data_IF_099672170574
#
_entry.id   IF_099672170574
#
_cell.length_a   1.000
_cell.length_b   1.000
_cell.length_c   1.000
_cell.angle_alpha   90.00
_cell.angle_beta   90.00
_cell.angle_gamma   90.00
#
_symmetry.space_group_name_H-M   'P 1'
#
loop_
_entity.id
_entity.type
_entity.pdbx_description
1 polymer ?
#
# COMPACT_ATOMS: atom_id res chain seq x y z
N UNK A 1 24.13 20.29 -29.58
CA UNK A 1 23.36 20.49 -28.32
C UNK A 1 22.73 20.87 -27.05
N UNK A 2 21.52 20.63 -27.22
CA UNK A 2 19.89 21.27 -26.84
C UNK A 2 20.45 21.38 -25.76
N UNK A 3 20.46 23.00 -25.16
CA UNK A 3 20.70 23.31 -23.85
C UNK A 3 19.71 22.71 -22.96
N UNK A 4 20.30 22.28 -22.10
CA UNK A 4 19.45 21.75 -20.98
C UNK A 4 18.56 22.51 -20.39
N UNK A 5 17.25 22.16 -20.42
CA UNK A 5 16.20 23.43 -19.28
C UNK A 5 15.99 23.01 -18.14
N UNK A 6 16.19 23.73 -17.60
CA UNK A 6 15.79 24.17 -15.74
C UNK A 6 13.71 23.91 -15.59
N UNK A 7 13.43 22.97 -14.51
CA UNK A 7 12.32 22.75 -14.52
C UNK A 7 11.84 23.86 -14.05
N UNK A 8 10.44 24.16 -14.99
CA UNK A 8 9.58 25.35 -14.75
C UNK A 8 8.84 25.64 -13.40
N UNK A 9 8.66 26.65 -12.68
CA UNK A 9 7.93 26.99 -11.65
C UNK A 9 6.44 26.97 -11.25
N UNK A 10 5.67 25.74 -10.75
CA UNK A 10 4.35 26.18 -10.73
C UNK A 10 3.89 27.23 -10.49
N UNK A 11 2.36 28.11 -11.20
CA UNK A 11 2.12 29.59 -11.04
C UNK A 11 1.83 29.13 -9.40
N UNK A 12 1.53 30.09 -8.51
CA UNK A 12 0.63 30.82 -7.46
C UNK A 12 1.52 30.45 -6.38
N UNK A 13 3.32 29.81 -6.47
CA UNK A 13 4.04 29.99 -5.81
C UNK A 13 4.11 31.70 -5.22
N UNK A 14 4.10 31.70 -3.49
CA UNK A 14 4.16 33.08 -2.41
C UNK A 14 5.53 33.06 -1.93
N UNK A 15 5.94 34.45 -1.79
CA UNK A 15 7.09 34.76 -1.26
C UNK A 15 7.33 33.81 0.25
N UNK A 16 8.08 33.45 0.56
CA UNK A 16 8.44 32.01 1.96
C UNK A 16 7.64 30.92 1.79
N UNK A 17 6.41 31.55 1.51
CA UNK A 17 5.00 30.57 1.96
C UNK A 17 5.55 29.39 0.34
N UNK A 18 5.68 29.48 -0.87
CA UNK A 18 5.78 28.68 -1.89
C UNK A 18 4.39 28.68 -2.48
N UNK A 19 3.90 27.00 -2.19
CA UNK A 19 2.59 26.47 -2.59
C UNK A 19 1.72 25.76 -1.68
N UNK A 20 2.46 26.12 -0.20
CA UNK A 20 1.51 25.83 1.09
C UNK A 20 0.19 26.14 1.21
N UNK A 21 -0.12 27.05 0.31
CA UNK A 21 -1.80 27.50 0.37
C UNK A 21 -2.32 26.41 -0.74
N UNK A 22 -1.63 25.71 -2.09
CA UNK A 22 -2.16 24.84 -2.95
C UNK A 22 -2.18 23.97 -2.09
N UNK A 23 -1.33 23.34 -0.65
CA UNK A 23 -1.47 21.76 -0.14
C UNK A 23 -3.30 21.88 0.43
N UNK A 24 -3.86 22.68 0.81
CA UNK A 24 -5.46 22.56 1.42
C UNK A 24 -6.13 22.07 0.20
N UNK A 25 -6.01 22.06 -0.62
CA UNK A 25 -6.51 20.51 -1.82
C UNK A 25 -5.48 20.42 -2.84
N UNK A 26 -4.66 19.66 -2.49
CA UNK A 26 -3.31 18.81 -2.58
C UNK A 26 -3.69 18.04 -4.25
N UNK A 27 -5.01 17.28 -4.03
CA UNK A 27 -5.16 16.55 -5.62
C UNK A 27 -5.20 17.73 -6.64
N UNK A 28 -6.25 18.71 -6.32
CA UNK A 28 -6.56 19.50 -7.75
C UNK A 28 -5.29 20.42 -7.76
N UNK A 29 -4.34 20.31 -7.17
CA UNK A 29 -3.16 21.26 -7.27
C UNK A 29 -2.20 20.29 -7.99
N UNK A 30 -2.08 18.86 -7.20
CA UNK A 30 -1.38 17.93 -8.29
C UNK A 30 -1.76 17.79 -9.69
N UNK A 31 -3.41 17.54 -10.10
CA UNK A 31 -4.00 17.51 -11.32
C UNK A 31 -3.78 18.69 -11.96
N UNK A 32 -3.07 20.35 -11.77
CA UNK A 32 -2.80 21.20 -12.61
C UNK A 32 -1.72 21.08 -13.11
N UNK A 33 -0.56 20.36 -12.49
CA UNK A 33 0.79 20.82 -12.73
C UNK A 33 1.11 20.13 -14.22
N UNK A 34 0.37 19.04 -14.52
CA UNK A 34 0.84 18.54 -16.12
C UNK A 34 0.52 19.64 -17.29
N UNK A 35 -0.32 21.04 -16.83
CA UNK A 35 -0.70 22.09 -17.65
C UNK A 35 0.59 22.86 -17.88
N UNK A 36 1.52 22.88 -16.75
CA UNK A 36 2.81 23.41 -17.32
C UNK A 36 4.34 23.02 -17.49
N UNK A 37 4.07 21.67 -17.91
CA UNK A 37 5.12 21.14 -18.22
C UNK A 37 5.26 19.78 -18.11
N UNK A 38 6.44 18.85 -18.57
CA UNK A 38 6.65 17.57 -18.27
C UNK A 38 7.24 17.45 -16.93
N UNK A 39 7.91 18.10 -16.63
CA UNK A 39 8.79 18.61 -15.23
C UNK A 39 8.24 20.17 -14.48
N UNK A 40 7.89 19.85 -13.44
CA UNK A 40 7.24 20.91 -12.84
C UNK A 40 7.88 21.17 -11.57
N UNK A 41 8.48 22.43 -10.86
CA UNK A 41 9.18 22.57 -9.78
C UNK A 41 7.99 23.19 -8.69
N UNK A 42 7.70 22.38 -7.50
CA UNK A 42 7.05 22.93 -6.29
C UNK A 42 7.86 23.24 -5.12
N UNK A 43 7.20 24.18 -4.27
CA UNK A 43 7.92 24.83 -3.74
C UNK A 43 6.98 25.00 -2.22
N UNK A 44 7.56 24.29 -0.71
CA UNK A 44 6.72 24.32 0.50
C UNK A 44 7.50 25.04 1.52
N UNK A 45 7.49 26.23 1.33
CA UNK A 45 8.58 26.89 2.45
C UNK A 45 9.98 26.44 2.22
N UNK A 46 10.84 26.25 2.75
CA UNK A 46 12.21 26.48 2.36
C UNK A 46 12.65 24.66 1.11
N UNK A 47 11.63 23.96 1.45
CA UNK A 47 11.71 23.01 0.77
C UNK A 47 11.22 22.64 -0.88
N UNK A 48 12.34 22.51 -1.43
CA UNK A 48 12.07 22.49 -3.00
C UNK A 48 11.60 20.68 -4.10
N UNK A 49 10.83 20.41 -4.65
CA UNK A 49 10.64 19.65 -5.19
C UNK A 49 10.56 19.82 -6.50
N UNK A 50 10.85 18.49 -7.53
CA UNK A 50 9.89 18.36 -8.78
C UNK A 50 8.90 17.46 -9.12
N UNK A 51 8.00 17.85 -9.67
CA UNK A 51 7.62 16.61 -9.48
C UNK A 51 7.24 16.28 -11.45
N UNK A 52 7.11 15.38 -11.68
CA UNK A 52 7.68 14.39 -12.80
C UNK A 52 5.47 14.28 -13.48
N UNK A 53 5.77 14.57 -14.45
CA UNK A 53 4.35 14.68 -15.20
C UNK A 53 4.38 13.85 -16.52
N UNK A 54 5.05 13.78 -16.48
CA UNK A 54 5.55 12.86 -17.87
C UNK A 54 5.54 11.51 -18.07
N UNK A 55 4.96 10.62 -18.43
CA UNK A 55 5.04 9.27 -18.11
C UNK A 55 6.77 8.38 -18.38
N UNK A 56 7.11 8.74 -19.66
CA UNK A 56 8.30 8.33 -20.47
C UNK A 56 9.72 8.71 -19.09
N UNK A 57 9.34 10.23 -18.65
CA UNK A 57 10.29 10.35 -17.56
C UNK A 57 10.07 10.01 -15.96
N UNK A 58 8.81 9.71 -16.05
CA UNK A 58 8.88 8.52 -14.91
C UNK A 58 9.02 7.52 -14.67
N UNK A 59 9.09 6.68 -15.83
CA UNK A 59 10.07 5.19 -16.19
C UNK A 59 11.03 5.67 -16.05
N UNK A 60 11.98 6.67 -16.74
CA UNK A 60 13.36 7.09 -16.44
C UNK A 60 13.87 6.77 -14.77
N UNK A 61 13.16 7.62 -13.82
CA UNK A 61 13.30 7.83 -12.49
C UNK A 61 12.69 6.40 -12.24
N UNK A 62 11.97 5.30 -12.30
CA UNK A 62 11.84 4.57 -11.44
C UNK A 62 12.89 3.35 -12.12
N UNK A 63 13.41 3.27 -13.07
CA UNK A 63 14.25 2.08 -13.61
C UNK A 63 15.72 2.20 -13.24
N UNK A 64 16.09 3.74 -12.72
CA UNK A 64 17.59 4.30 -12.72
C UNK A 64 17.49 4.59 -10.86
N UNK A 65 17.28 3.61 -9.99
CA UNK A 65 17.37 4.08 -8.66
C UNK A 65 19.12 3.80 -8.46
N UNK A 66 19.94 3.77 -9.04
CA UNK A 66 21.25 4.07 -8.68
C UNK A 66 21.27 5.57 -8.90
N UNK A 67 20.46 6.33 -9.67
CA UNK A 67 20.69 7.86 -9.46
C UNK A 67 19.51 8.34 -8.62
N UNK A 68 18.54 8.22 -9.26
CA UNK A 68 17.12 8.19 -8.35
C UNK A 68 16.63 7.43 -6.81
N UNK A 69 17.26 7.38 -6.26
CA UNK A 69 17.43 6.75 -4.84
C UNK A 69 16.40 6.97 -3.71
N UNK A 70 16.14 6.39 -2.76
CA UNK A 70 14.88 6.52 -1.79
C UNK A 70 15.68 7.89 -0.85
N UNK A 71 15.11 8.60 -0.67
CA UNK A 71 15.64 9.62 0.38
C UNK A 71 14.59 11.19 0.44
N UNK A 72 15.16 12.41 0.66
CA UNK A 72 14.21 13.10 1.22
C UNK A 72 13.99 12.90 2.75
N UNK A 73 13.53 14.46 2.96
CA UNK A 73 12.45 14.24 4.56
C UNK A 73 11.87 13.24 5.01
N UNK A 74 10.58 12.79 4.23
CA UNK A 74 9.53 12.14 4.43
C UNK A 74 10.14 10.56 4.26
N UNK A 75 11.26 9.97 3.64
CA UNK A 75 11.53 8.43 3.61
C UNK A 75 12.86 8.77 5.39
N UNK A 76 13.57 9.57 5.31
CA UNK A 76 14.14 9.71 6.61
C UNK A 76 13.08 9.86 8.09
N UNK A 77 11.69 10.20 7.73
CA UNK A 77 11.03 10.42 9.24
C UNK A 77 10.63 8.79 8.93
N UNK A 78 10.27 8.11 8.15
CA UNK A 78 9.60 6.58 7.20
C UNK A 78 10.94 5.58 8.02
N UNK A 79 12.01 6.15 8.09
CA UNK A 79 13.07 5.21 8.86
C UNK A 79 13.62 5.07 10.06
N UNK A 80 12.83 6.41 10.47
CA UNK A 80 12.58 6.13 12.34
C UNK A 80 11.74 5.06 12.75
N UNK A 81 10.88 4.27 12.09
CA UNK A 81 9.64 3.69 12.62
C UNK A 81 10.18 2.28 11.94
N UNK A 82 10.62 2.08 10.67
CA UNK A 82 10.68 0.83 10.34
C UNK A 82 11.96 0.51 9.75
N UNK A 83 12.86 1.21 10.45
CA UNK A 83 14.33 1.51 10.28
C UNK A 83 14.96 0.90 8.53
N UNK A 84 16.16 0.03 8.79
CA UNK A 84 16.43 -0.21 7.35
C UNK A 84 16.14 -0.99 6.66
N UNK A 85 14.33 -1.46 6.52
CA UNK A 85 13.75 -2.66 5.79
C UNK A 85 13.74 -2.07 4.48
N UNK A 86 13.25 -2.92 3.80
CA UNK A 86 13.93 -3.10 1.97
C UNK A 86 12.78 -1.19 1.65
N UNK A 87 11.38 -1.40 2.18
CA UNK A 87 10.74 0.03 1.60
C UNK A 87 11.87 1.42 2.23
N UNK A 88 13.12 1.38 3.07
CA UNK A 88 13.10 2.74 3.27
C UNK A 88 14.69 2.48 3.40
N UNK A 89 15.32 1.63 2.93
CA UNK A 89 17.04 1.49 3.00
C UNK A 89 17.40 1.89 1.23
N UNK A 90 18.54 2.72 1.48
CA UNK A 90 19.46 3.22 0.58
C UNK A 90 19.89 2.13 -0.98
N UNK A 91 20.14 2.73 -1.92
CA UNK A 91 20.42 1.84 -3.10
C UNK A 91 21.18 0.64 -2.88
N UNK A 92 22.53 0.93 -2.07
CA UNK A 92 23.94 0.25 -2.08
C UNK A 92 23.19 -1.33 -1.28
N UNK A 93 22.29 -1.05 -0.30
CA UNK A 93 21.67 -1.83 0.77
C UNK A 93 21.07 -3.15 -0.17
N UNK A 94 20.07 -2.61 -0.67
CA UNK A 94 18.35 -2.55 -1.45
C UNK A 94 18.73 -4.29 -2.24
N UNK A 95 19.86 -4.17 -2.59
CA UNK A 95 19.77 -5.40 -3.60
C UNK A 95 19.89 -6.14 -2.70
N UNK A 96 21.23 -6.34 -1.69
CA UNK A 96 21.37 -7.68 -0.79
C UNK A 96 19.69 -7.87 -0.14
N UNK A 97 19.40 -7.00 0.21
CA UNK A 97 18.38 -7.13 1.17
C UNK A 97 16.88 -7.71 0.22
N UNK A 98 16.48 -7.39 -0.89
CA UNK A 98 15.41 -7.97 -1.20
C UNK A 98 15.70 -9.24 -1.97
N UNK A 99 17.18 -9.74 -2.67
CA UNK A 99 17.39 -11.06 -2.92
C UNK A 99 17.34 -11.92 -1.54
N UNK A 100 17.43 -11.36 -0.24
CA UNK A 100 16.92 -12.32 1.14
C UNK A 100 15.34 -12.25 1.17
N UNK A 101 14.80 -11.25 0.77
CA UNK A 101 13.48 -11.13 1.07
C UNK A 101 12.29 -11.99 -0.13
N UNK A 102 13.15 -11.66 -1.00
CA UNK A 102 11.64 -12.06 -1.96
C UNK A 102 11.72 -13.75 -1.97
N UNK A 103 12.22 -14.31 -1.33
CA UNK A 103 11.76 -16.37 -1.63
C UNK A 103 10.77 -16.10 -0.63
N UNK A 104 10.73 -14.96 0.14
CA UNK A 104 9.44 -15.15 1.27
C UNK A 104 8.16 -15.04 0.39
N UNK A 105 8.00 -14.36 -1.07
CA UNK A 105 6.84 -13.38 -1.74
C UNK A 105 6.91 -14.42 -2.94
N UNK A 106 7.83 -15.53 -2.94
CA UNK A 106 7.64 -16.13 -3.85
C UNK A 106 5.85 -17.19 -4.24
N UNK A 107 5.68 -17.12 -5.31
CA UNK A 107 4.38 -17.48 -5.62
C UNK A 107 3.69 -19.06 -4.84
N UNK A 108 5.17 -20.09 -4.57
CA UNK A 108 4.52 -20.75 -3.96
C UNK A 108 4.37 -21.27 -2.82
N UNK A 109 4.41 -19.95 -2.28
CA UNK A 109 3.86 -19.90 -0.64
C UNK A 109 2.83 -19.33 -0.71
N UNK A 110 2.19 -18.48 -1.91
CA UNK A 110 0.80 -17.97 -2.04
C UNK A 110 -0.35 -18.58 -1.69
N UNK A 111 -0.56 -19.74 -1.85
CA UNK A 111 -1.17 -21.01 -1.38
C UNK A 111 -1.65 -20.95 0.00
N UNK A 112 -0.59 -20.79 0.64
CA UNK A 112 -0.79 -20.75 2.15
C UNK A 112 -0.69 -19.36 2.77
N UNK A 113 -0.21 -18.09 2.30
CA UNK A 113 -1.17 -16.83 2.42
C UNK A 113 -2.31 -16.64 2.55
N UNK A 114 -2.80 -17.43 1.11
CA UNK A 114 -4.08 -17.39 0.61
C UNK A 114 -4.92 -17.58 1.93
N UNK A 115 -5.03 -18.82 2.31
CA UNK A 115 -5.65 -19.33 3.33
C UNK A 115 -5.40 -19.02 4.49
N UNK A 116 -4.59 -18.16 5.04
CA UNK A 116 -4.33 -17.37 6.31
C UNK A 116 -5.70 -15.94 5.98
N UNK A 117 -5.17 -15.53 4.97
CA UNK A 117 -5.93 -14.26 4.63
C UNK A 117 -7.72 -14.42 4.88
N UNK A 118 -7.98 -15.79 3.93
CA UNK A 118 -9.30 -15.90 3.81
C UNK A 118 -9.88 -16.42 5.35
N UNK A 119 -9.36 -16.89 6.55
CA UNK A 119 -9.36 -17.24 7.64
C UNK A 119 -9.60 -15.97 8.56
N UNK A 120 -8.55 -15.00 8.26
CA UNK A 120 -8.51 -13.56 9.10
C UNK A 120 -9.94 -12.99 8.28
N UNK A 121 -10.29 -12.68 7.67
CA UNK A 121 -11.12 -12.41 6.68
C UNK A 121 -12.82 -12.91 7.67
N UNK A 122 -12.44 -14.20 7.25
CA UNK A 122 -13.97 -14.92 7.98
C UNK A 122 -14.20 -14.62 9.57
N UNK A 123 -13.51 -14.54 9.98
CA UNK A 123 -13.36 -14.10 11.19
C UNK A 123 -13.60 -12.64 11.98
N UNK A 124 -13.66 -11.87 10.77
CA UNK A 124 -13.89 -10.73 11.07
C UNK A 124 -15.39 -10.46 11.05
N UNK A 125 -15.92 -11.35 9.17
CA UNK A 125 -17.25 -11.21 9.01
C UNK A 125 -17.78 -11.44 9.44
N UNK A 126 -17.71 -12.87 10.06
CA UNK A 126 -18.53 -13.24 10.86
C UNK A 126 -18.83 -12.86 12.28
N UNK A 127 -18.55 -11.78 12.70
CA UNK A 127 -18.85 -11.26 13.95
C UNK A 127 -20.03 -9.97 13.36
N UNK A 128 -20.20 -10.17 11.94
CA UNK A 128 -20.84 -9.25 11.35
C UNK A 128 -22.34 -9.66 11.16
N UNK A 129 -23.53 -8.29 12.14
CA UNK A 129 -25.15 -8.80 11.81
C UNK A 129 -25.54 -7.86 10.56
N UNK A 130 -26.80 -8.12 10.09
CA UNK A 130 -27.37 -7.68 9.15
C UNK A 130 -28.74 -6.38 9.40
N UNK A 131 -28.46 -5.80 8.95
CA UNK A 131 -28.62 -4.17 10.09
C UNK A 131 -27.29 -3.01 10.37
N UNK A 132 -26.41 -4.10 10.40
CA UNK A 132 -25.21 -3.28 11.25
C UNK A 132 -24.58 -2.15 10.33
N UNK A 133 -23.99 -0.96 11.38
CA UNK A 133 -23.24 -0.21 10.10
C UNK A 133 -22.11 0.03 10.85
N UNK A 134 -21.13 -0.51 9.77
CA UNK A 134 -19.70 -0.40 10.01
C UNK A 134 -18.65 0.98 9.47
N UNK A 135 -17.61 1.17 10.24
CA UNK A 135 -16.68 1.65 9.00
C UNK A 135 -15.86 0.96 8.55
N UNK A 136 -15.92 1.39 7.12
CA UNK A 136 -15.05 -0.14 6.29
C UNK A 136 -13.54 0.19 6.22
N UNK A 137 -13.27 1.24 6.54
CA UNK A 137 -12.25 1.50 6.62
C UNK A 137 -11.56 0.86 7.62
N UNK A 138 -12.09 0.95 8.94
CA UNK A 138 -11.77 0.59 10.04
C UNK A 138 -11.57 -1.52 10.25
N UNK A 139 -12.87 -1.77 9.51
CA UNK A 139 -12.82 -3.22 9.62
C UNK A 139 -11.81 -3.49 8.44
N UNK A 140 -12.01 -3.23 7.22
CA UNK A 140 -10.56 -3.63 6.61
C UNK A 140 -9.17 -3.35 6.74
N UNK A 141 -9.36 -2.36 7.67
CA UNK A 141 -8.35 -2.57 8.66
C UNK A 141 -7.48 -3.21 9.28
N UNK A 142 -8.25 -3.73 9.88
CA UNK A 142 -8.58 -4.68 11.10
C UNK A 142 -8.33 -6.39 10.38
N UNK A 143 -8.66 -6.50 8.86
CA UNK A 143 -8.88 -8.04 8.06
C UNK A 143 -6.84 -7.57 7.82
N UNK A 144 -6.82 -6.55 7.36
CA UNK A 144 -5.37 -6.83 6.91
C UNK A 144 -4.05 -6.48 7.82
N UNK A 145 -4.01 -6.06 8.87
CA UNK A 145 -3.49 -6.07 9.81
C UNK A 145 -3.43 -7.46 10.61
N UNK A 146 -4.72 -8.32 11.04
CA UNK A 146 -4.50 -9.86 10.98
C UNK A 146 -4.09 -10.20 10.14
N UNK A 147 -4.29 -10.44 8.60
CA UNK A 147 -3.85 -10.81 8.03
C UNK A 147 -2.51 -10.97 7.87
N UNK A 148 -1.85 -9.93 7.49
CA UNK A 148 -0.33 -9.78 8.03
C UNK A 148 0.50 -10.52 9.41
N UNK A 149 0.18 -10.08 10.14
CA UNK A 149 0.42 -10.66 11.45
C UNK A 149 0.73 -11.84 11.40
N UNK A 150 -0.69 -12.73 10.91
CA UNK A 150 -1.01 -14.38 10.75
C UNK A 150 0.26 -14.74 9.48
N UNK A 151 0.59 -14.17 8.44
CA UNK A 151 1.44 -14.12 7.44
C UNK A 151 3.00 -14.19 7.85
N UNK A 152 2.71 -12.87 8.72
CA UNK A 152 4.57 -12.81 9.75
C UNK A 152 4.99 -13.94 10.38
N UNK A 153 4.30 -14.33 11.31
CA UNK A 153 4.30 -15.79 12.23
C UNK A 153 2.86 -16.49 12.63
N UNK A 154 2.81 -17.14 12.48
CA UNK A 154 1.99 -17.77 12.86
C UNK A 154 2.19 -18.78 13.98
N UNK A 155 3.00 -18.37 15.25
CA UNK A 155 3.51 -18.31 16.55
C UNK A 155 3.12 -17.32 17.19
N UNK A 156 2.10 -16.22 16.54
CA UNK A 156 1.83 -15.04 17.45
C UNK A 156 0.65 -15.45 18.55
N UNK A 157 0.89 -15.30 19.96
CA UNK A 157 0.00 -15.33 21.02
C UNK A 157 -1.34 -14.63 20.68
N UNK A 158 -2.50 -15.28 20.84
CA UNK A 158 -3.25 -14.85 21.06
C UNK A 158 -3.81 -13.55 21.52
N UNK A 159 -4.27 -12.59 21.55
CA UNK A 159 -4.56 -11.02 21.75
C UNK A 159 -3.12 -10.38 21.38
N UNK A 160 -2.11 -10.98 21.04
CA UNK A 160 -0.87 -10.00 20.71
C UNK A 160 -1.35 -9.32 19.31
N UNK A 161 -2.48 -10.09 18.28
CA UNK A 161 -2.53 -9.27 16.92
C UNK A 161 -3.53 -8.10 17.45
N UNK A 162 -4.83 -8.45 18.22
CA UNK A 162 -5.21 -7.05 18.50
C UNK A 162 -4.10 -5.59 19.31
N UNK A 163 -3.43 -6.12 19.98
CA UNK A 163 -2.43 -5.39 20.68
C UNK A 163 -1.68 -4.14 18.75
N UNK A 164 -1.32 -5.28 18.37
CA UNK A 164 -0.87 -5.27 17.25
C UNK A 164 -1.67 -3.79 16.57
N UNK A 165 -3.07 -3.96 16.14
CA UNK A 165 -3.96 -3.34 15.72
C UNK A 165 -4.12 -2.11 16.39
N UNK A 166 -4.09 -1.88 17.52
CA UNK A 166 -4.16 -0.87 18.37
C UNK A 166 -2.97 0.36 18.65
N UNK A 167 -1.74 -0.70 18.42
CA UNK A 167 -0.38 0.25 18.06
C UNK A 167 -0.05 0.83 16.51
N UNK A 168 -1.17 -0.31 15.64
CA UNK A 168 -0.45 0.29 14.22
C UNK A 168 -1.50 1.61 13.86
N UNK A 169 -2.75 1.59 14.55
CA UNK A 169 -3.11 3.02 14.45
C UNK A 169 -2.80 4.27 15.13
N UNK A 170 -2.08 3.75 16.30
CA UNK A 170 -1.79 4.79 16.51
C UNK A 170 -0.39 5.44 16.66
N UNK A 171 0.42 4.52 15.70
CA UNK A 171 1.46 5.06 14.81
C UNK A 171 1.18 5.78 13.86
N UNK A 172 0.18 5.14 12.98
CA UNK A 172 -0.31 5.60 11.49
C UNK A 172 -1.14 7.34 11.90
N UNK A 173 -1.58 7.33 12.85
CA UNK A 173 -2.32 8.74 13.39
C UNK A 173 -1.37 9.99 13.57
N UNK A 174 -0.37 9.30 13.92
CA UNK A 174 1.10 10.06 14.47
C UNK A 174 2.01 10.65 13.30
N UNK A 175 2.31 9.70 12.57
CA UNK A 175 3.54 9.26 11.47
C UNK A 175 2.92 10.35 10.20
N UNK A 176 2.07 10.67 9.78
CA UNK A 176 1.56 11.27 8.63
C UNK A 176 1.49 12.80 9.17
N UNK A 177 1.51 12.98 10.62
CA UNK A 177 1.40 14.84 10.95
C UNK A 177 2.85 15.30 11.40
N UNK A 178 4.18 13.71 12.08
CA UNK A 178 5.45 14.04 11.51
C UNK A 178 6.05 13.89 10.67
N UNK A 179 5.14 13.55 9.70
CA UNK A 179 6.15 13.59 8.26
C UNK A 179 6.16 15.22 7.52
N UNK A 180 5.17 15.97 8.04
CA UNK A 180 5.14 17.22 7.35
C UNK A 180 5.55 18.42 8.70
N UNK A 181 5.05 17.65 10.08
CA UNK A 181 6.23 18.47 11.06
C UNK A 181 7.86 18.67 10.79
N UNK A 182 7.97 20.26 10.72
CA UNK A 182 9.79 20.48 10.50
C UNK A 182 10.09 20.70 11.66
N UNK A 183 11.58 20.47 11.50
CA UNK A 183 12.23 20.40 12.48
C UNK A 183 12.19 21.85 13.01
N UNK A 184 12.41 22.40 14.75
CA UNK A 184 12.85 21.66 15.67
C UNK A 184 11.59 20.73 16.39
N UNK A 185 10.64 21.50 15.84
CA UNK A 185 9.17 21.08 16.26
C UNK A 185 8.55 19.64 16.53
N UNK A 186 8.91 18.81 16.07
CA UNK A 186 9.09 17.16 15.93
C UNK A 186 9.54 16.94 17.15
N UNK A 187 10.37 17.68 17.70
CA UNK A 187 11.02 17.02 18.68
C UNK A 187 10.34 17.69 20.19
N UNK A 188 9.04 18.30 20.32
CA UNK A 188 8.69 19.03 21.78
C UNK A 188 8.00 17.56 22.34
N UNK A 189 8.29 17.24 23.36
CA UNK A 189 7.20 16.15 24.19
C UNK A 189 5.69 16.37 24.74
N UNK A 190 5.49 16.60 23.43
CA UNK A 190 3.53 16.25 23.22
C UNK A 190 2.63 15.09 23.05
N UNK A 191 1.80 15.16 23.95
CA UNK A 191 1.05 13.75 24.56
C UNK A 191 0.99 12.99 23.20
N UNK A 192 1.04 13.25 21.75
CA UNK A 192 0.76 12.41 20.97
C UNK A 192 2.20 12.19 20.82
N UNK A 193 3.53 13.01 20.79
CA UNK A 193 4.95 12.49 20.47
C UNK A 193 5.00 11.23 21.52
N UNK A 194 4.69 11.52 22.87
CA UNK A 194 4.80 9.80 23.83
C UNK A 194 3.60 9.08 23.66
N UNK A 195 2.55 9.16 23.26
CA UNK A 195 1.63 8.11 22.49
C UNK A 195 2.11 7.08 20.97
N UNK A 196 3.18 8.06 20.27
CA UNK A 196 3.77 7.61 18.98
C UNK A 196 5.02 6.49 19.88
N UNK A 197 5.39 7.28 21.02
CA UNK A 197 7.31 6.50 21.17
C UNK A 197 6.61 5.37 21.85
N UNK A 198 5.66 5.11 22.55
CA UNK A 198 5.13 4.06 23.37
C UNK A 198 4.72 3.07 22.28
N UNK A 199 3.81 3.12 21.37
CA UNK A 199 3.43 2.47 20.35
C UNK A 199 4.34 1.81 19.64
N UNK A 200 5.28 2.50 18.77
CA UNK A 200 7.02 2.00 18.50
C UNK A 200 7.58 1.21 19.73
N UNK A 201 7.58 1.55 20.99
CA UNK A 201 8.55 -0.12 21.70
C UNK A 201 7.48 -0.73 21.57
N UNK A 202 6.55 -0.61 21.66
CA UNK A 202 5.64 -2.14 21.92
C UNK A 202 5.66 -2.98 20.73
N UNK A 203 6.13 -2.05 19.88
CA UNK A 203 5.91 -2.84 18.34
C UNK A 203 7.11 -3.88 17.81
N UNK A 204 8.25 -3.28 17.83
CA UNK A 204 9.59 -3.65 18.29
C UNK A 204 9.79 -4.63 19.44
N UNK A 205 9.18 -4.42 20.34
CA UNK A 205 9.07 -5.43 21.63
C UNK A 205 8.61 -6.53 20.71
N UNK A 206 7.79 -6.25 20.72
CA UNK A 206 6.29 -7.83 19.95
C UNK A 206 7.64 -8.31 19.06
N UNK A 207 8.11 -7.86 17.79
CA UNK A 207 8.74 -8.24 16.67
C UNK A 207 10.07 -8.84 17.79
N UNK A 208 10.59 -8.88 18.15
CA UNK A 208 11.93 -9.21 19.08
C UNK A 208 11.57 -10.15 20.16
N UNK A 209 10.01 -10.20 20.20
CA UNK A 209 9.67 -11.51 21.37
C UNK A 209 9.23 -12.89 19.89
N UNK A 210 8.66 -12.32 19.13
CA UNK A 210 8.35 -13.20 17.79
C UNK A 210 9.85 -14.34 17.57
N UNK A 211 10.89 -12.82 17.04
CA UNK A 211 12.30 -13.57 16.97
C UNK A 211 12.85 -14.46 17.59
N UNK A 212 12.06 -14.47 19.35
CA UNK A 212 13.00 -15.25 20.07
C UNK A 212 12.18 -16.70 19.85
N UNK A 213 11.02 -16.71 19.58
CA UNK A 213 9.95 -18.06 20.06
C UNK A 213 10.32 -18.53 18.42
N UNK A 214 10.63 -18.12 17.69
CA UNK A 214 11.13 -18.51 15.72
C UNK A 214 12.36 -19.25 15.82
N UNK A 215 13.56 -18.74 16.82
CA UNK A 215 14.89 -19.25 17.37
C UNK A 215 14.68 -20.27 17.82
N UNK A 216 13.51 -20.74 19.10
CA UNK A 216 13.90 -22.00 19.66
C UNK A 216 12.92 -22.92 19.65
N UNK A 217 12.16 -22.62 18.58
CA UNK A 217 11.32 -23.78 17.63
C UNK A 217 12.04 -24.46 16.43
N UNK A 218 10.81 -24.69 15.81
CA UNK A 218 10.95 -25.15 14.69
C UNK A 218 11.75 -24.46 13.89
N UNK A 219 12.70 -24.70 12.97
CA UNK A 219 12.88 -23.68 11.48
C UNK A 219 12.37 -23.11 10.42
N UNK A 220 11.35 -24.21 10.05
CA UNK A 220 10.42 -23.70 9.35
C UNK A 220 9.30 -23.39 9.78
N UNK A 221 8.17 -22.68 9.70
CA UNK A 221 6.44 -23.02 10.17
C UNK A 221 5.98 -22.51 8.91
N UNK A 222 6.62 -22.33 8.10
CA UNK A 222 5.97 -21.63 6.56
C UNK A 222 5.82 -20.29 6.38
N UNK A 223 5.90 -19.71 7.39
CA UNK A 223 5.61 -18.20 7.81
C UNK A 223 7.05 -17.21 7.21
N UNK A 224 6.21 -15.81 7.30
CA UNK A 224 7.43 -15.05 6.70
C UNK A 224 8.25 -14.78 7.29
N UNK A 225 8.03 -15.07 9.04
CA UNK A 225 9.84 -14.46 9.44
C UNK A 225 10.54 -15.74 9.43
N UNK A 226 9.84 -16.99 9.91
CA UNK A 226 11.29 -18.54 9.31
C UNK A 226 11.75 -18.34 8.48
N UNK A 227 11.13 -17.64 7.12
CA UNK A 227 11.92 -17.69 5.93
C UNK A 227 12.75 -16.17 6.14
N UNK A 228 12.90 -15.71 6.38
CA UNK A 228 13.60 -14.36 6.85
C UNK A 228 14.55 -15.10 7.48
N UNK A 229 14.27 -15.54 8.65
CA UNK A 229 15.83 -16.15 9.27
C UNK A 229 16.56 -17.01 8.87
N UNK A 230 16.10 -17.73 8.17
CA UNK A 230 16.51 -18.85 7.44
C UNK A 230 17.13 -18.03 5.76
N UNK A 231 17.12 -16.63 5.76
CA UNK A 231 17.19 -16.66 4.44
C UNK A 231 18.24 -16.46 4.26
N UNK A 232 19.49 -16.80 3.10
CA UNK A 232 21.11 -16.80 3.14
C UNK A 232 21.32 -16.41 1.61
N UNK A 233 22.29 -15.17 1.40
CA UNK A 233 22.58 -14.92 0.32
C UNK A 233 23.78 -16.15 -0.49
N UNK A 234 23.63 -16.78 -1.85
CA UNK A 234 24.26 -17.93 -2.20
C UNK A 234 25.48 -17.00 -2.48
N UNK A 235 26.71 -17.47 -2.20
CA UNK A 235 28.37 -17.05 -2.14
C UNK A 235 28.08 -16.59 -3.65
N UNK A 236 28.64 -15.37 -3.35
CA UNK A 236 29.27 -14.35 -5.02
C UNK A 236 30.60 -13.48 -4.55
N UNK A 237 31.08 -13.54 -5.68
CA UNK A 237 32.14 -12.89 -5.38
C UNK A 237 32.23 -11.44 -4.47
N UNK A 238 30.91 -11.23 -3.98
CA UNK A 238 31.41 -9.11 -3.14
C UNK A 238 29.83 -9.78 -2.23
N UNK A 239 29.89 -11.13 -1.81
CA UNK A 239 28.77 -11.08 -0.78
C UNK A 239 29.42 -12.53 0.26
N UNK A 240 29.13 -12.29 1.62
CA UNK A 240 30.54 -13.70 2.16
C UNK A 240 29.02 -13.78 2.44
N UNK A 241 28.02 -14.84 2.16
CA UNK A 241 26.90 -15.38 2.53
C UNK A 241 26.22 -15.16 3.87
N UNK A 242 25.95 -13.85 3.89
CA UNK A 242 25.92 -12.78 4.77
C UNK A 242 24.03 -13.32 4.63
N UNK A 243 23.69 -13.61 6.23
CA UNK A 243 22.26 -13.63 6.58
C UNK A 243 22.00 -12.45 7.05
N UNK A 244 20.59 -12.41 7.33
CA UNK A 244 19.99 -11.26 7.75
C UNK A 244 20.31 -10.67 9.44
N UNK A 245 20.44 -9.99 9.93
CA UNK A 245 20.91 -9.94 11.60
C UNK A 245 19.40 -9.75 12.11
N UNK A 246 19.34 -9.78 13.26
CA UNK A 246 18.04 -9.61 14.09
C UNK A 246 17.30 -8.46 13.95
N UNK A 247 18.44 -7.47 14.09
CA UNK A 247 18.14 -6.04 13.62
C UNK A 247 17.35 -5.86 12.15
N UNK A 248 17.71 -6.13 10.93
CA UNK A 248 17.43 -6.23 9.67
C UNK A 248 16.13 -6.93 9.54
N UNK A 249 16.21 -8.25 10.39
CA UNK A 249 14.63 -9.05 10.05
C UNK A 249 13.60 -8.12 10.90
N UNK A 250 14.12 -7.57 12.23
CA UNK A 250 12.61 -6.47 12.58
C UNK A 250 12.59 -5.53 11.81
N UNK A 251 13.52 -4.90 11.21
CA UNK A 251 13.18 -4.00 9.88
C UNK A 251 12.38 -4.12 8.91
N UNK A 252 12.66 -5.51 8.72
CA UNK A 252 12.07 -6.14 7.28
C UNK A 252 10.26 -6.24 7.88
N UNK A 253 9.97 -6.65 9.21
CA UNK A 253 8.83 -7.02 9.78
C UNK A 253 7.96 -6.00 9.94
N UNK A 254 8.34 -4.83 10.52
CA UNK A 254 7.98 -3.67 11.07
C UNK A 254 7.55 -3.05 9.70
N UNK A 255 8.74 -2.91 8.44
CA UNK A 255 8.68 -2.40 7.25
C UNK A 255 6.80 -3.45 6.73
N UNK A 256 6.96 -4.69 6.92
CA UNK A 256 5.82 -5.46 6.09
C UNK A 256 4.52 -4.81 6.70
N UNK A 257 4.39 -4.86 8.16
CA UNK A 257 3.27 -4.22 8.69
C UNK A 257 3.33 -2.88 8.49
N UNK A 258 3.73 -1.70 8.71
CA UNK A 258 3.56 -0.31 7.47
C UNK A 258 2.90 -0.59 6.23
N UNK A 259 3.44 -1.30 5.54
CA UNK A 259 2.88 -1.16 4.08
C UNK A 259 1.95 -1.83 3.53
N UNK A 260 2.17 -3.00 4.62
CA UNK A 260 1.05 -3.67 3.90
C UNK A 260 -0.71 -3.78 4.57
N UNK A 261 -0.66 -3.67 5.68
CA UNK A 261 -2.28 -3.33 6.18
C UNK A 261 -2.80 -2.00 5.62
N UNK A 262 -2.32 -0.82 5.91
CA UNK A 262 -2.91 0.72 5.21
C UNK A 262 -3.22 0.19 3.57
N UNK A 263 -2.41 0.10 3.16
CA UNK A 263 -2.84 0.10 1.33
C UNK A 263 -3.50 -1.45 1.06
N UNK A 264 -3.51 -2.04 1.92
CA UNK A 264 -4.88 -3.08 1.10
C UNK A 264 -6.44 -2.41 2.10
N UNK A 265 -6.00 -2.31 3.01
CA UNK A 265 -7.36 -1.60 3.99
C UNK A 265 -7.74 -0.29 2.77
N UNK A 266 -7.02 0.43 2.13
CA UNK A 266 -7.66 1.32 1.43
C UNK A 266 -7.97 0.91 0.17
N UNK A 267 -7.02 -0.17 -0.25
CA UNK A 267 -7.65 0.10 -1.21
C UNK A 267 -9.19 -1.19 -1.71
N UNK A 268 -9.74 -2.07 -0.41
CA UNK A 268 -10.87 -2.46 -0.02
C UNK A 268 -11.62 -1.92 -0.13
N UNK A 269 -11.92 -0.83 1.23
CA UNK A 269 -12.61 -0.01 1.13
C UNK A 269 -12.86 0.94 0.08
N UNK A 270 -12.28 1.61 -0.81
CA UNK A 270 -12.56 1.93 -2.16
C UNK A 270 -13.35 0.92 -2.90
N UNK A 271 -12.91 -0.44 -3.02
CA UNK A 271 -13.74 -1.44 -3.97
C UNK A 271 -14.66 -1.22 -3.48
N UNK A 272 -14.95 -1.64 -2.16
CA UNK A 272 -16.20 -1.61 -1.35
C UNK A 272 -17.19 -0.34 -2.22
N UNK A 273 -16.68 1.07 -2.02
CA UNK A 273 -17.61 1.81 -1.95
C UNK A 273 -17.75 2.06 -3.43
N UNK A 274 -16.90 1.57 -4.87
CA UNK A 274 -17.02 1.80 -6.20
C UNK A 274 -17.94 0.71 -6.21
N UNK A 275 -18.20 -0.72 -6.05
CA UNK A 275 -19.65 -2.01 -6.14
C UNK A 275 -20.35 -1.31 -5.23
N UNK A 276 -20.57 -0.43 -4.08
CA UNK A 276 -21.47 -0.37 -3.89
C UNK A 276 -22.39 1.25 -4.51
N UNK A 277 -21.81 1.99 -5.27
CA UNK A 277 -21.74 2.98 -5.94
C UNK A 277 -22.23 2.74 -7.96
N UNK A 278 -22.15 1.77 -7.77
CA UNK A 278 -21.76 1.36 -9.36
C UNK A 278 -23.17 -0.11 -9.50
N UNK A 279 -24.18 0.42 -9.59
CA UNK A 279 -25.34 -0.81 -9.39
C UNK A 279 -24.90 -2.30 -10.28
N UNK A 280 -24.78 -1.84 -11.74
CA UNK A 280 -24.34 -2.71 -12.97
C UNK A 280 -22.87 -3.83 -12.81
N UNK A 281 -22.35 -3.24 -11.88
CA UNK A 281 -20.36 -3.59 -11.75
C UNK A 281 -20.82 -4.59 -10.63
N UNK A 282 -21.84 -4.13 -9.49
CA UNK A 282 -22.28 -4.94 -8.07
C UNK A 282 -22.92 -6.58 -9.01
N UNK A 283 -24.04 -6.16 -9.56
CA UNK A 283 -24.32 -7.27 -9.85
C UNK A 283 -23.54 -8.42 -10.69
N UNK A 284 -22.62 -8.08 -11.83
CA UNK A 284 -21.73 -8.51 -12.42
C UNK A 284 -20.72 -9.23 -10.90
N UNK A 285 -20.30 -8.51 -10.22
CA UNK A 285 -19.51 -9.15 -9.09
C UNK A 285 -19.83 -10.45 -7.88
N UNK A 286 -21.56 -10.00 -8.19
CA UNK A 286 -22.42 -10.67 -7.72
C UNK A 286 -22.68 -12.57 -8.50
N UNK A 287 -23.04 -12.33 -9.79
CA UNK A 287 -22.83 -13.33 -10.40
C UNK A 287 -21.62 -14.19 -10.65
N UNK A 288 -20.57 -13.26 -10.39
CA UNK A 288 -18.98 -14.18 -10.54
C UNK A 288 -18.62 -15.05 -9.66
N UNK A 289 -19.10 -14.19 -8.17
CA UNK A 289 -18.89 -15.06 -7.18
C UNK A 289 -19.76 -16.29 -6.90
N UNK A 290 -21.06 -16.09 -7.26
CA UNK A 290 -22.30 -17.43 -7.30
C UNK A 290 -22.17 -18.21 -7.63
N UNK A 291 -21.53 -17.91 -8.97
CA UNK A 291 -21.00 -19.43 -9.86
C UNK A 291 -19.26 -19.45 -9.30
N UNK A 292 -18.40 -19.03 -9.00
CA UNK A 292 -16.98 -19.52 -8.55
C UNK A 292 -17.07 -19.96 -7.51
N UNK A 293 -17.78 -19.34 -6.41
CA UNK A 293 -18.02 -19.87 -5.14
C UNK A 293 -18.79 -21.15 -4.65
N UNK A 294 -18.51 -22.46 -4.29
CA UNK A 294 -19.29 -22.89 -3.95
C UNK A 294 -19.23 -23.61 -2.27
N UNK A 295 -18.68 -22.18 -1.89
CA UNK A 295 -19.35 -22.09 -0.36
C UNK A 295 -18.52 -20.52 -0.15
N UNK A 296 -19.26 -19.74 0.76
CA UNK A 296 -18.74 -18.11 1.01
C UNK A 296 -17.90 -18.05 0.79
N UNK A 297 -16.73 -18.67 0.63
CA UNK A 297 -15.22 -18.86 1.14
C UNK A 297 -14.34 -19.01 0.09
N UNK A 298 -13.47 -18.53 -0.81
CA UNK A 298 -12.49 -18.76 -1.76
C UNK A 298 -11.70 -19.19 -1.68
N UNK A 299 -11.16 -20.58 -2.29
CA UNK A 299 -9.60 -21.15 -2.35
C UNK A 299 -8.56 -20.27 -3.11
N UNK A 300 -7.17 -20.48 -3.12
CA UNK A 300 -6.23 -20.05 -4.09
C UNK A 300 -6.91 -20.50 -5.24
N UNK A 301 -7.38 -21.56 -5.68
CA UNK A 301 -7.56 -22.37 -7.14
C UNK A 301 -8.64 -21.19 -7.75
N UNK A 302 -9.13 -20.36 -6.95
CA UNK A 302 -10.80 -19.96 -7.66
C UNK A 302 -9.97 -18.40 -8.59
N UNK A 303 -8.99 -17.95 -7.06
CA UNK A 303 -8.18 -16.53 -8.43
C UNK A 303 -8.21 -16.06 -9.22
N UNK A 304 -7.87 -17.38 -10.36
CA UNK A 304 -8.07 -17.64 -11.69
C UNK A 304 -9.12 -17.59 -12.90
N UNK A 305 -10.45 -17.38 -11.49
CA UNK A 305 -11.59 -17.69 -12.03
C UNK A 305 -12.48 -15.99 -11.89
N UNK A 306 -11.83 -15.36 -10.84
CA UNK A 306 -12.60 -14.19 -10.00
C UNK A 306 -11.86 -13.29 -10.78
N UNK A 307 -12.44 -13.04 -12.03
CA UNK A 307 -12.21 -12.19 -13.63
C UNK A 307 -12.45 -10.70 -13.12
N UNK A 308 -13.90 -10.50 -12.48
CA UNK A 308 -14.74 -9.44 -12.68
C UNK A 308 -14.22 -8.94 -11.54
N UNK A 309 -13.55 -9.45 -9.77
CA UNK A 309 -13.43 -9.39 -8.97
C UNK A 309 -11.91 -8.60 -9.03
N UNK A 310 -11.06 -9.34 -9.94
CA UNK A 310 -9.55 -8.88 -10.11
C UNK A 310 -9.60 -7.76 -10.77
N UNK A 311 -10.83 -7.30 -12.17
CA UNK A 311 -10.81 -6.20 -12.39
C UNK A 311 -11.32 -4.62 -11.94
N UNK A 312 -12.40 -4.81 -10.92
CA UNK A 312 -12.60 -3.89 -9.69
C UNK A 312 -11.31 -3.72 -9.12
N UNK A 313 -10.75 -4.79 -9.01
CA UNK A 313 -9.38 -3.98 -7.68
C UNK A 313 -8.23 -3.25 -8.53
N UNK A 314 -8.28 -3.94 -9.59
CA UNK A 314 -7.32 -3.49 -10.68
C UNK A 314 -7.89 -1.82 -10.91
N UNK A 315 -9.01 -1.65 -11.13
CA UNK A 315 -9.88 -0.59 -11.44
C UNK A 315 -9.74 0.72 -10.40
N UNK A 316 -9.87 -0.15 -8.95
CA UNK A 316 -9.57 0.63 -7.91
C UNK A 316 -8.42 1.09 -7.64
N UNK A 317 -7.36 0.69 -8.02
CA UNK A 317 -6.18 1.02 -7.66
C UNK A 317 -5.80 1.96 -9.05
N UNK A 318 -6.43 1.61 -9.97
CA UNK A 318 -6.25 2.80 -11.15
C UNK A 318 -6.48 4.10 -10.37
N UNK A 319 -7.46 4.33 -9.87
CA UNK A 319 -8.59 5.47 -9.69
C UNK A 319 -7.74 6.15 -8.12
N UNK A 320 -7.60 5.27 -7.04
CA UNK A 320 -7.13 5.70 -5.77
C UNK A 320 -5.65 4.64 -5.48
N UNK A 321 -4.79 5.23 -6.37
CA UNK A 321 -3.34 4.88 -5.81
C UNK A 321 -2.58 5.63 -4.93
N UNK A 322 -0.91 4.86 -5.17
CA UNK A 322 -0.53 5.71 -4.02
C UNK A 322 -0.36 7.27 -4.62
N UNK A 323 -0.85 8.61 -3.85
CA UNK A 323 -0.76 9.82 -4.34
C UNK A 323 0.66 10.51 -5.29
N UNK A 324 1.55 10.52 -4.20
CA UNK A 324 2.93 10.80 -4.89
C UNK A 324 4.44 9.82 -4.05
N UNK A 325 5.04 9.62 -5.16
CA UNK A 325 5.76 8.75 -3.88
C UNK A 325 7.02 9.85 -4.18
N UNK A 326 8.13 9.53 -3.57
CA UNK A 326 9.70 10.61 -3.64
C UNK A 326 10.58 9.71 -4.47
N UNK A 327 11.88 10.25 -4.77
CA UNK A 327 13.10 10.05 -4.60
C UNK A 327 13.98 11.46 -4.71
N UNK A 328 15.12 10.74 -4.34
CA UNK A 328 16.21 11.95 -4.33
C UNK A 328 17.15 11.33 -5.67
N UNK A 329 17.97 12.67 -6.29
CA UNK A 329 18.67 12.32 -7.12
C UNK A 329 20.54 12.66 -6.03
N UNK A 330 20.96 11.33 -6.53
CA UNK A 330 22.11 10.93 -5.72
C UNK A 330 23.22 11.82 -6.09
N UNK A 331 23.63 12.06 -7.44
CA UNK A 331 24.51 12.90 -8.12
C UNK A 331 23.28 13.59 -9.00
N UNK A 332 24.77 14.90 -9.70
CA UNK A 332 23.86 15.74 -10.97
C UNK A 332 23.53 14.74 -11.86
N UNK A 333 22.30 15.37 -12.32
CA UNK A 333 22.03 14.18 -13.49
C UNK A 333 20.82 14.81 -14.56
N UNK A 334 20.79 14.41 -15.92
CA UNK A 334 19.59 15.07 -16.18
C UNK A 334 18.35 14.00 -16.84
N UNK A 335 17.32 14.84 -16.85
CA UNK A 335 16.19 13.72 -16.89
C UNK A 335 15.34 14.38 -17.77
N UNK A 336 15.38 13.48 -19.20
CA UNK A 336 14.72 13.76 -20.19
C UNK A 336 15.96 14.87 -20.81
N UNK A 337 15.00 16.33 -21.59
CA UNK A 337 15.81 17.35 -21.50
C UNK A 337 16.61 18.56 -19.96
N UNK A 338 15.93 18.61 -19.12
CA UNK A 338 15.91 19.01 -17.98
C UNK A 338 17.39 18.30 -17.15
N UNK A 339 17.87 19.48 -16.33
CA UNK A 339 19.32 19.04 -15.77
C UNK A 339 18.89 18.92 -14.28
N UNK A 340 19.02 18.28 -13.39
CA UNK A 340 18.82 18.39 -11.79
C UNK A 340 20.40 18.31 -11.02
N UNK A 341 19.99 18.81 -10.10
CA UNK A 341 21.17 18.87 -9.05
C UNK A 341 21.18 17.70 -8.17
N UNK A 342 22.32 17.57 -7.62
CA UNK A 342 21.90 16.11 -6.99
C UNK A 342 21.22 16.63 -5.07
N UNK A 343 20.96 16.02 -4.93
CA UNK A 343 19.92 16.10 -3.99
C UNK A 343 19.08 17.25 -4.15
N UNK A 344 18.07 16.73 -5.30
CA UNK A 344 17.16 17.27 -5.82
C UNK A 344 15.69 15.89 -5.73
N UNK A 345 15.19 16.46 -4.64
CA UNK A 345 14.06 16.06 -4.48
C UNK A 345 12.73 15.45 -5.69
N UNK A 346 12.90 14.62 -6.47
CA UNK A 346 12.14 13.92 -7.41
C UNK A 346 10.40 13.90 -6.77
N UNK A 347 9.61 14.00 -7.24
CA UNK A 347 8.26 13.47 -6.98
C UNK A 347 7.68 12.95 -8.15
N UNK A 348 7.28 11.75 -8.13
CA UNK A 348 6.18 11.17 -9.13
C UNK A 348 5.03 10.50 -8.70
N UNK A 349 4.01 10.62 -9.82
CA UNK A 349 2.45 10.37 -9.47
C UNK A 349 1.92 9.47 -10.00
N UNK A 350 1.68 8.07 -9.58
CA UNK A 350 0.95 6.96 -9.92
C UNK A 350 -0.46 7.97 -10.48
N UNK A 351 -1.34 8.45 -9.07
CA UNK A 351 -2.50 9.16 -9.22
C UNK A 351 -2.48 10.06 -10.68
N UNK A 352 -1.40 10.98 -11.19
CA UNK A 352 -1.38 11.51 -12.50
C UNK A 352 -1.07 10.70 -13.60
N UNK A 353 -0.40 9.85 -13.79
CA UNK A 353 -0.10 8.88 -14.57
C UNK A 353 -1.09 8.20 -14.94
N UNK A 354 -2.46 7.84 -14.03
CA UNK A 354 -3.75 6.83 -14.07
C UNK A 354 -4.35 7.63 -14.12
N UNK A 355 -4.24 9.13 -14.85
CA UNK A 355 -5.19 9.35 -15.16
C UNK A 355 -5.04 10.31 -16.63
N UNK A 356 -3.77 10.16 -16.96
CA UNK A 356 -3.77 10.67 -18.21
C UNK A 356 -4.60 10.55 -19.34
N UNK A 357 -5.01 11.43 -20.12
CA UNK A 357 -6.32 10.89 -21.19
C UNK A 357 -5.49 9.58 -22.11
N UNK A 358 -4.48 10.11 -22.64
CA UNK A 358 -3.39 9.31 -23.61
C UNK A 358 -3.81 7.81 -23.40
N UNK A 359 -3.40 7.72 -22.02
CA UNK A 359 -2.79 6.67 -21.54
C UNK A 359 -4.20 5.46 -21.39
N UNK A 360 -5.17 6.48 -20.68
CA UNK A 360 -6.53 5.64 -20.15
C UNK A 360 -8.17 6.55 -20.61
N UNK A 361 -8.68 5.87 -21.71
CA UNK A 361 -9.39 7.07 -22.17
C UNK A 361 -10.53 6.95 -20.92
N UNK A 362 -11.31 8.02 -20.91
CA UNK A 362 -12.42 8.23 -19.56
C UNK A 362 -11.61 8.13 -18.34
N UNK A 363 -10.72 8.46 -17.93
CA UNK A 363 -9.58 8.35 -16.94
C UNK A 363 -10.20 8.59 -15.51
N UNK A 364 -11.77 9.27 -15.14
CA UNK A 364 -12.06 9.35 -14.21
C UNK A 364 -13.60 8.42 -13.67
N UNK A 365 -13.77 7.58 -14.99
CA UNK A 365 -15.04 6.69 -14.66
C UNK A 365 -14.09 5.38 -14.22
N UNK A 366 -15.07 4.87 -13.19
CA UNK A 366 -14.85 3.63 -12.91
C UNK A 366 -15.57 2.41 -13.80
N UNK A 367 -14.18 1.84 -14.62
CA UNK A 367 -14.89 1.22 -15.50
C UNK A 367 -13.90 -0.28 -15.57
N UNK A 368 -14.02 -1.08 -14.84
CA UNK A 368 -13.46 -2.68 -14.58
C UNK A 368 -13.61 -3.17 -15.95
N UNK A 369 -14.08 -3.13 -16.95
CA UNK A 369 -14.20 -3.52 -18.28
C UNK A 369 -13.18 -3.41 -18.75
N UNK A 370 -12.37 -2.20 -18.69
CA UNK A 370 -11.09 -1.57 -19.55
C UNK A 370 -10.42 -2.58 -19.89
N UNK A 371 -9.72 -3.68 -18.15
CA UNK A 371 -8.94 -4.39 -17.88
C UNK A 371 -9.09 -5.68 -19.34
N UNK A 372 -10.32 -6.01 -19.84
CA UNK A 372 -10.41 -6.73 -20.89
C UNK A 372 -9.96 -6.91 -22.15
N UNK A 373 -9.70 -5.26 -22.56
CA UNK A 373 -9.55 -4.64 -24.04
C UNK A 373 -8.12 -4.26 -23.84
N UNK A 374 -7.40 -3.56 -22.48
CA UNK A 374 -6.05 -3.32 -23.00
C UNK A 374 -5.33 -4.49 -22.56
N UNK A 375 -4.21 -4.74 -23.44
CA UNK A 375 -3.20 -5.34 -23.83
C UNK A 375 -1.99 -5.74 -22.50
N UNK A 376 -1.70 -6.80 -21.92
CA UNK A 376 -1.00 -7.13 -20.95
C UNK A 376 0.16 -6.28 -20.69
N UNK A 377 0.67 -6.13 -21.84
CA UNK A 377 1.99 -5.80 -22.09
C UNK A 377 1.58 -4.07 -22.14
N UNK A 378 0.72 -3.40 -23.04
CA UNK A 378 0.50 -2.31 -22.81
C UNK A 378 0.05 -1.46 -21.24
N UNK A 379 -0.34 -2.51 -20.52
CA UNK A 379 -0.87 -1.89 -19.11
C UNK A 379 0.47 -2.29 -18.27
N UNK A 380 0.97 -2.76 -18.14
CA UNK A 380 2.04 -2.97 -17.84
C UNK A 380 3.34 -1.90 -17.59
N UNK A 381 3.63 -1.49 -19.20
CA UNK A 381 4.18 -0.06 -19.13
C UNK A 381 3.46 1.24 -18.39
N UNK A 382 2.08 1.27 -18.25
CA UNK A 382 1.32 2.48 -18.16
C UNK A 382 0.75 2.29 -16.47
N UNK A 383 0.27 1.74 -16.46
CA UNK A 383 -0.45 0.91 -14.85
C UNK A 383 0.75 0.30 -13.54
N UNK A 384 1.05 1.62 -13.15
CA UNK A 384 1.96 1.23 -11.98
C UNK A 384 1.63 1.83 -10.39
N UNK A 385 0.37 0.83 -9.87
CA UNK A 385 -0.01 0.78 -8.53
C UNK A 385 0.97 0.52 -8.08
N UNK A 386 2.04 -0.49 -7.94
CA UNK A 386 3.12 -1.06 -7.49
C UNK A 386 4.07 -0.49 -7.69
N UNK A 387 4.58 0.45 -8.08
CA UNK A 387 6.00 1.46 -8.90
C UNK A 387 6.44 0.15 -9.99
N UNK A 388 7.44 0.54 -10.49
CA UNK A 388 8.59 -0.26 -11.26
C UNK A 388 9.94 -0.41 -11.03
N UNK A 389 10.47 -1.11 -12.00
CA UNK A 389 12.11 -1.08 -11.73
C UNK A 389 12.51 -1.72 -10.35
N UNK A 390 13.57 -1.65 -10.26
CA UNK A 390 14.51 -2.62 -8.96
C UNK A 390 13.89 -2.56 -7.80
N UNK A 391 13.20 -1.22 -7.95
CA UNK A 391 12.11 -0.53 -6.80
C UNK A 391 10.95 -1.36 -6.39
N UNK A 392 10.16 -1.89 -7.51
CA UNK A 392 8.99 -2.32 -7.30
C UNK A 392 8.06 -2.92 -5.82
N UNK A 393 7.40 -2.80 -5.58
CA UNK A 393 6.65 -3.21 -4.58
C UNK A 393 7.07 -4.55 -4.57
N UNK A 394 7.52 -5.41 -3.24
CA UNK A 394 7.80 -7.06 -3.07
C UNK A 394 6.75 -7.49 -2.89
N UNK A 395 5.59 -7.40 -2.66
CA UNK A 395 4.32 -7.34 -2.11
C UNK A 395 2.99 -7.22 -2.97
N UNK A 396 3.61 -7.20 -4.21
CA UNK A 396 2.47 -6.58 -5.42
C UNK A 396 1.33 -8.05 -5.32
N UNK A 397 1.99 -9.07 -5.69
CA UNK A 397 1.10 -10.09 -5.75
C UNK A 397 0.10 -10.79 -4.25
N UNK A 398 1.10 -10.61 -3.38
CA UNK A 398 0.50 -10.72 -2.26
C UNK A 398 -1.11 -10.10 -2.01
N UNK A 399 -0.55 -8.72 -1.82
CA UNK A 399 -1.73 -7.09 -1.88
C UNK A 399 -2.63 -7.16 -2.70
N UNK A 400 -2.39 -7.87 -3.78
CA UNK A 400 -3.44 -7.93 -4.80
C UNK A 400 -4.54 -9.09 -4.81
N UNK A 401 -3.71 -10.24 -4.01
CA UNK A 401 -4.14 -11.25 -3.86
C UNK A 401 -5.16 -11.30 -3.02
N UNK A 402 -4.78 -10.55 -1.54
CA UNK A 402 -6.05 -10.23 -0.40
C UNK A 402 -6.62 -9.48 -0.65
N UNK A 403 -6.68 -8.51 -1.51
CA UNK A 403 -7.51 -7.53 -2.33
C UNK A 403 -8.77 -8.35 -2.72
N UNK A 404 -8.08 -9.42 -4.45
CA UNK A 404 -9.26 -9.89 -4.65
C UNK A 404 -10.02 -11.27 -3.72
N UNK A 405 -9.29 -11.58 -2.75
CA UNK A 405 -10.18 -12.91 -2.02
C UNK A 405 -10.75 -12.01 -0.97
N UNK A 406 -10.46 -11.25 -0.46
CA UNK A 406 -11.68 -10.06 0.72
C UNK A 406 -12.60 -9.52 -0.29
N UNK A 407 -12.48 -9.37 -1.14
CA UNK A 407 -13.68 -8.32 -2.07
C UNK A 407 -14.50 -9.67 -2.13
N UNK A 408 -14.17 -10.83 -3.07
CA UNK A 408 -15.25 -11.75 -3.07
C UNK A 408 -15.89 -12.19 -1.77
N UNK A 409 -15.13 -12.53 -0.41
CA UNK A 409 -15.86 -12.85 0.22
C UNK A 409 -16.89 -11.97 1.11
N UNK A 410 -16.49 -10.63 0.92
CA UNK A 410 -17.94 -9.35 1.23
C UNK A 410 -18.97 -9.63 0.35
N UNK A 411 -18.52 -9.52 -1.21
CA UNK A 411 -19.61 -9.86 -2.15
C UNK A 411 -20.17 -11.09 -2.26
N UNK A 412 -19.90 -11.94 -1.74
CA UNK A 412 -20.57 -13.40 -1.43
C UNK A 412 -21.30 -13.43 -0.27
N UNK A 413 -21.69 -12.41 0.74
CA UNK A 413 -22.21 -12.60 2.07
C UNK A 413 -22.70 -11.66 2.27
N UNK A 414 -22.59 -9.73 1.98
CA UNK A 414 -23.17 -9.00 1.70
C UNK A 414 -22.90 -8.00 0.57
N UNK A 415 -23.91 -7.14 1.21
CA UNK A 415 -24.34 -6.07 -0.07
C UNK A 415 -23.95 -4.74 0.88
N UNK A 416 -23.42 -3.75 0.77
CA UNK A 416 -22.95 -2.55 1.24
C UNK A 416 -23.69 -1.19 0.68
N UNK A 417 -24.85 -0.65 1.47
CA UNK A 417 -24.98 0.93 1.05
C UNK A 417 -24.39 1.76 2.03
N UNK A 418 -23.94 2.98 1.22
CA UNK A 418 -24.16 4.11 2.04
C UNK A 418 -24.45 4.97 2.70
N UNK A 419 -24.78 5.16 4.22
CA UNK A 419 -25.24 5.43 5.21
C UNK A 419 -24.98 7.07 5.02
N UNK A 420 -26.12 8.13 5.27
CA UNK A 420 -26.27 9.70 4.99
C UNK A 420 -25.08 10.51 5.43
N UNK A 421 -24.42 10.13 6.48
CA UNK A 421 -23.23 10.36 7.16
C UNK A 421 -22.08 9.96 6.65
N UNK A 422 -22.15 9.39 5.17
CA UNK A 422 -20.70 9.18 4.88
C UNK A 422 -20.30 9.79 3.90
N UNK A 423 -18.66 10.31 3.49
CA UNK A 423 -17.97 10.82 2.91
C UNK A 423 -16.21 10.14 2.63
N UNK A 424 -16.98 10.00 1.32
CA UNK A 424 -16.15 9.64 0.73
C UNK A 424 -14.73 10.75 -0.11
N UNK A 425 -15.01 11.41 0.14
CA UNK A 425 -14.28 12.58 -0.21
C UNK A 425 -12.61 11.93 -0.10
N UNK A 426 -11.55 12.04 -1.41
CA UNK A 426 -10.04 11.20 -0.50
C UNK A 426 -9.57 12.23 0.00
N UNK A 427 -8.68 11.91 0.87
CA UNK A 427 -7.70 12.21 1.67
C UNK A 427 -6.45 11.89 0.75
N UNK A 428 -6.07 12.43 0.93
CA UNK A 428 -4.49 12.84 0.95
C UNK A 428 -3.37 12.55 1.92
N UNK A 429 -2.44 11.49 1.30
CA UNK A 429 -1.57 10.56 2.42
C UNK A 429 -0.36 9.76 1.42
N UNK A 430 0.28 9.16 2.05
CA UNK A 430 1.29 7.82 1.16
C UNK A 430 0.27 7.71 0.32
N UNK A 431 -1.15 7.09 0.81
CA UNK A 431 -1.72 6.49 -0.21
C UNK A 431 -3.17 7.39 -0.51
N UNK A 432 -3.99 7.38 -0.73
CA UNK A 432 -5.62 8.01 -1.11
C UNK A 432 -6.66 7.09 0.48
N UNK A 433 -6.45 7.59 1.22
CA UNK A 433 -7.83 7.00 2.11
C UNK A 433 -9.21 7.48 1.45
N UNK A 434 -10.40 7.19 1.86
CA UNK A 434 -11.85 7.98 2.09
C UNK A 434 -11.88 8.41 3.64
N UNK A 435 -12.63 9.77 3.30
CA UNK A 435 -12.45 10.59 4.94
C UNK A 435 -13.25 9.51 5.60
N UNK A 436 -14.81 9.14 5.43
CA UNK A 436 -15.11 8.41 6.35
C UNK A 436 -16.38 7.29 5.47
N UNK A 437 -15.93 6.43 5.56
CA UNK A 437 -16.55 5.42 4.58
C UNK A 437 -17.61 4.54 5.47
N UNK A 438 -19.00 4.70 6.14
CA UNK A 438 -20.15 4.43 6.75
C UNK A 438 -20.74 3.34 6.18
N UNK A 439 -21.11 2.29 5.96
CA UNK A 439 -22.15 1.49 4.90
C UNK A 439 -22.67 0.55 6.21
N UNK A 440 -24.03 0.30 5.85
CA UNK A 440 -25.26 0.01 6.38
C UNK A 440 -24.72 -2.22 5.59
N UNK A 441 -24.69 -3.12 6.57
CA UNK A 441 -24.27 -4.35 5.75
C UNK A 441 -25.95 -4.85 5.55
N UNK A 442 -26.14 -5.90 4.40
CA UNK A 442 -26.96 -6.26 4.05
C UNK A 442 -26.63 -7.64 3.95
N UNK A 443 -27.56 -8.58 4.18
CA UNK A 443 -27.27 -10.18 3.98
C UNK A 443 -27.91 -10.44 2.64
N UNK A 444 -26.70 -11.19 2.13
CA UNK A 444 -27.38 -12.32 0.80
C UNK A 444 -28.03 -12.80 0.78
N UNK A 445 -29.43 -13.14 0.49
CA UNK A 445 -30.09 -14.47 0.51
C UNK A 445 -29.35 -15.59 0.10
N UNK A 446 -29.29 -16.50 0.63
CA UNK A 446 -28.34 -17.85 -0.05
C UNK A 446 -27.43 -18.42 0.49
N UNK A 447 -26.83 -18.00 1.42
CA UNK A 447 -26.08 -18.25 2.60
C UNK A 447 -26.91 -18.65 3.91
N UNK A 448 -27.79 -19.23 3.92
CA UNK A 448 -28.64 -20.09 5.36
C UNK A 448 -27.15 -20.73 5.74
N UNK A 449 -26.56 -19.97 7.02
CA UNK A 449 -25.62 -20.41 8.17
C UNK A 449 -26.49 -21.17 8.97
N UNK A 450 -26.89 -22.49 8.65
CA UNK A 450 -27.67 -23.88 9.33
C UNK A 450 -26.98 -23.08 11.02
N UNK A 451 -27.41 -22.81 12.10
CA UNK A 451 -27.28 -23.01 12.89
C UNK A 451 -26.61 -24.27 13.63
N UNK A 452 -25.16 -24.34 14.49
CA UNK A 452 -24.74 -25.20 14.87
C UNK A 452 -25.66 -26.70 15.64
N UNK A 453 -25.85 -27.62 15.19
CA UNK A 453 -26.75 -28.41 15.90
C UNK A 453 -26.40 -28.63 17.40
N UNK A 454 -27.08 -28.23 18.28
CA UNK A 454 -26.94 -28.37 19.96
C UNK A 454 -26.39 -29.95 20.29
N UNK A 455 -25.56 -30.15 20.46
CA UNK A 455 -25.03 -31.65 20.91
C UNK A 455 -26.32 -31.95 22.27
N UNK A 456 -26.87 -33.32 21.78
CA UNK A 456 -27.97 -33.66 22.79
C UNK A 456 -27.42 -34.24 24.09
#
# INVERSE_FOLDING_TARGET
METAHAPVLAPGALPLLGHALALSAPLRFLRSLPAHGDLVEVRVGPLRAVVVCDPALTHQVLLNDRVFDKGGLVLKRGREIAGNGLGTCAHRDHRRQRRLVQPAFHRHRMPHYASVMVRQASEVMNAWRPGQIIDVLDEMGTVSIRSIAAAVSAALPPGRADSLIADYFSLEQVLYRRMLTPPPFDRLPTPGKRRYDRARARLQQTVQEIIAVHREGKPDRGDLMSMLLLARVAPSDTDDGRRLSDREVSDQIVSFFLAGAKTVAETLSWSAHLVATHPEVRQRLHAEVDTVMSASVPLYGDLHRLKTTENIVKETLRLYPAAALTRTTTTATELGRYRLRAGTTVVYSPYLLHRHPGLFPDPEHFRPERWLSIPAADARAVYLPFAAGPRKCIGDTFGFMECTLVLAMLAARWQLEPVGDSDSSPVFGATLRPRRLRMRLIARTGTEDEPPASPA
#
